data_IF_015853028963
#
_entry.id   IF_015853028963
#
_cell.length_a   1.000
_cell.length_b   1.000
_cell.length_c   1.000
_cell.angle_alpha   90.00
_cell.angle_beta   90.00
_cell.angle_gamma   90.00
#
_symmetry.space_group_name_H-M   'P 1'
#
loop_
_entity.id
_entity.type
_entity.pdbx_description
1 polymer ?
#
# COMPACT_ATOMS: atom_id res chain seq x y z
N UNK A 1 0.70 15.70 8.79
CA UNK A 1 1.76 15.38 7.52
C UNK A 1 0.52 14.22 6.77
N UNK A 2 0.65 13.95 5.35
CA UNK A 2 0.12 13.23 5.16
C UNK A 2 1.04 11.54 4.31
N UNK A 3 0.19 10.35 4.37
CA UNK A 3 1.56 9.19 3.97
C UNK A 3 0.26 8.50 2.56
N UNK A 4 0.94 7.48 1.86
CA UNK A 4 0.74 6.64 0.81
C UNK A 4 1.38 5.24 0.95
N UNK A 5 0.75 4.68 1.08
CA UNK A 5 1.65 3.29 1.28
C UNK A 5 1.15 2.20 -0.17
N UNK A 6 1.99 2.11 -0.74
CA UNK A 6 2.24 1.15 -2.08
C UNK A 6 2.90 -0.30 -1.75
N UNK A 7 1.56 -1.61 -1.65
CA UNK A 7 1.95 -2.15 -1.71
C UNK A 7 1.96 -3.43 -3.01
N UNK A 8 3.24 -3.64 -3.39
CA UNK A 8 4.21 -4.27 -4.47
C UNK A 8 3.85 -5.84 -4.71
N UNK A 9 3.38 -6.34 -5.19
CA UNK A 9 2.59 -8.05 -6.15
C UNK A 9 1.60 -8.07 -6.41
N UNK A 10 2.17 -9.20 -7.77
CA UNK A 10 1.59 -9.09 -8.60
C UNK A 10 -0.05 -10.07 -8.10
N UNK A 11 0.58 -10.65 -7.07
CA UNK A 11 -0.83 -11.68 -6.37
C UNK A 11 -2.13 -10.76 -5.50
N UNK A 12 -1.63 -9.83 -5.21
CA UNK A 12 -2.30 -8.64 -4.40
C UNK A 12 -2.90 -7.85 -5.27
N UNK A 13 -2.47 -7.86 -6.38
CA UNK A 13 -4.00 -7.08 -7.81
C UNK A 13 -4.60 -8.14 -8.42
N UNK A 14 -3.81 -9.55 -8.29
CA UNK A 14 -5.04 -10.84 -8.60
C UNK A 14 -5.92 -10.77 -7.81
N UNK A 15 -5.64 -10.64 -6.76
CA UNK A 15 -6.55 -11.39 -5.56
C UNK A 15 -6.37 -13.00 -5.12
N UNK A 16 -5.14 -12.99 -5.27
CA UNK A 16 -4.85 -14.59 -4.93
C UNK A 16 -4.64 -14.34 -3.57
N UNK A 17 -4.18 -13.34 -2.54
CA UNK A 17 -3.78 -12.75 -1.81
C UNK A 17 -4.45 -11.24 -0.62
N UNK A 18 -4.64 -11.35 0.12
CA UNK A 18 -5.24 -9.90 1.03
C UNK A 18 -4.16 -8.96 1.21
N UNK A 19 -4.19 -8.04 0.53
CA UNK A 19 -2.97 -6.94 1.59
C UNK A 19 -3.19 -7.34 3.32
N UNK A 20 -2.65 -7.63 4.05
CA UNK A 20 -2.93 -7.38 5.60
C UNK A 20 -1.77 -6.22 5.86
N UNK A 21 -0.99 -5.84 5.17
CA UNK A 21 0.39 -5.07 5.33
C UNK A 21 -0.17 -3.90 5.62
N UNK A 22 -0.69 -3.38 4.61
CA UNK A 22 -1.28 -1.65 4.37
C UNK A 22 -2.40 -1.20 5.76
N UNK A 23 -3.17 -2.08 5.98
CA UNK A 23 -3.95 -1.57 6.77
C UNK A 23 -3.32 -1.48 8.58
N UNK A 24 -1.96 -2.66 8.80
CA UNK A 24 -1.29 -3.01 9.73
C UNK A 24 -0.05 -1.63 9.88
N UNK A 25 0.66 -1.03 8.76
CA UNK A 25 1.07 0.60 8.41
C UNK A 25 0.65 1.58 8.88
N UNK A 26 -0.64 1.48 8.70
CA UNK A 26 -1.72 2.36 8.33
C UNK A 26 -2.04 2.95 9.99
N UNK A 27 -2.33 1.58 10.50
CA UNK A 27 -2.22 1.65 12.09
C UNK A 27 -1.31 2.47 13.22
N UNK A 28 0.01 1.98 12.86
CA UNK A 28 1.12 2.18 13.38
C UNK A 28 1.62 3.68 13.07
N UNK A 29 1.36 3.94 11.97
CA UNK A 29 1.43 5.61 11.12
C UNK A 29 0.15 6.62 12.21
N UNK A 30 -1.26 5.90 12.18
CA UNK A 30 -1.86 6.67 12.84
C UNK A 30 -1.59 7.02 14.12
N UNK A 31 -0.58 6.03 14.97
CA UNK A 31 -0.49 6.03 16.56
C UNK A 31 0.91 7.24 16.34
N UNK A 32 1.26 7.60 15.22
CA UNK A 32 2.48 8.50 15.50
C UNK A 32 2.11 10.03 14.95
N UNK A 33 0.69 10.07 14.39
CA UNK A 33 -0.25 11.29 14.09
C UNK A 33 0.27 11.30 12.62
N UNK A 34 -0.06 10.55 11.72
CA UNK A 34 0.39 10.38 10.45
C UNK A 34 -0.83 9.68 9.94
N UNK A 35 -1.79 10.65 8.82
CA UNK A 35 -3.17 9.91 8.08
C UNK A 35 -2.56 9.51 6.80
N UNK A 36 -2.69 8.68 6.92
CA UNK A 36 -2.78 7.74 5.57
C UNK A 36 -3.51 8.30 4.27
N UNK A 37 -3.45 9.03 3.53
CA UNK A 37 -4.58 9.84 2.40
C UNK A 37 -4.69 8.32 1.47
N UNK A 38 -4.39 7.44 0.74
CA UNK A 38 -4.45 6.41 -0.09
C UNK A 38 -3.37 4.92 0.42
N UNK A 39 -3.78 4.08 0.07
CA UNK A 39 -3.06 3.02 0.06
C UNK A 39 -3.35 2.11 -1.69
N UNK A 40 -2.62 1.61 -2.17
CA UNK A 40 -2.36 1.28 -3.61
C UNK A 40 -1.42 -0.06 -3.70
N UNK A 41 -2.45 -1.11 -4.45
CA UNK A 41 -1.68 -2.40 -4.82
C UNK A 41 -1.28 -2.15 -5.96
N UNK A 42 -0.24 -2.32 -6.41
CA UNK A 42 0.83 -2.80 -7.53
C UNK A 42 1.28 -3.68 -7.84
N UNK A 43 1.56 -4.33 -9.32
CA UNK A 43 2.19 -5.72 -9.76
C UNK A 43 3.31 -5.55 -9.58
N UNK A 44 4.22 -6.37 -10.18
CA UNK A 44 5.81 -6.96 -10.16
C UNK A 44 6.24 -6.22 -11.53
N UNK A 45 5.80 -4.94 -11.76
CA UNK A 45 6.08 -4.50 -13.13
C UNK A 45 6.67 -2.52 -12.48
N UNK A 46 7.56 -2.65 -13.15
CA UNK A 46 8.27 -0.90 -12.46
C UNK A 46 7.71 0.06 -13.43
N UNK A 47 6.99 0.05 -14.94
CA UNK A 47 6.11 0.87 -15.33
C UNK A 47 5.02 1.33 -14.46
N UNK A 48 4.19 0.69 -14.02
CA UNK A 48 3.10 0.58 -13.12
C UNK A 48 3.45 1.39 -11.86
N UNK A 49 5.02 0.76 -11.58
CA UNK A 49 5.11 1.15 -9.42
C UNK A 49 5.33 2.88 -10.45
N UNK A 50 6.02 2.79 -11.38
CA UNK A 50 6.12 4.32 -11.58
C UNK A 50 4.97 5.34 -12.13
N UNK A 51 4.17 4.85 -11.83
CA UNK A 51 3.06 5.60 -12.22
C UNK A 51 1.81 5.70 -10.96
N UNK A 52 2.62 5.26 -9.66
CA UNK A 52 1.75 5.32 -8.74
C UNK A 52 1.79 6.83 -7.73
#
# INVERSE_FOLDING_TARGET
>A
MLAQIISVGSELVEGKLIDTNSPYIASMLHEIGIDVARITAVGDDIEALSKT
#
